data_IF_216563893486
#
_entry.id   IF_216563893486
#
_cell.length_a   1.000
_cell.length_b   1.000
_cell.length_c   1.000
_cell.angle_alpha   90.00
_cell.angle_beta   90.00
_cell.angle_gamma   90.00
#
_symmetry.space_group_name_H-M   'P 1'
#
loop_
_entity.id
_entity.type
_entity.pdbx_description
1 polymer ?
#
# COMPACT_ATOMS: atom_id res chain seq x y z
N UNK A 1 88.59 1.71 -25.87
CA UNK A 1 86.60 0.91 -25.71
C UNK A 1 85.84 1.39 -24.12
N UNK A 2 87.29 2.00 -23.22
CA UNK A 2 86.87 2.61 -22.04
C UNK A 2 85.81 3.71 -21.92
N UNK A 3 86.34 4.36 -23.13
CA UNK A 3 85.44 6.11 -23.02
C UNK A 3 83.94 6.06 -23.44
N UNK A 4 83.68 5.07 -24.87
CA UNK A 4 82.09 5.22 -25.33
C UNK A 4 81.61 4.31 -24.51
N UNK A 5 81.58 3.46 -23.56
CA UNK A 5 80.86 2.46 -22.56
C UNK A 5 80.48 3.26 -21.17
N UNK A 6 81.24 4.34 -20.47
CA UNK A 6 81.25 5.05 -19.79
C UNK A 6 80.40 6.44 -20.14
N UNK A 7 80.62 6.81 -21.51
CA UNK A 7 79.31 7.77 -21.97
C UNK A 7 77.97 6.90 -22.35
N UNK A 8 77.81 6.02 -22.74
CA UNK A 8 76.60 5.26 -23.10
C UNK A 8 76.04 4.98 -21.33
N UNK A 9 77.03 4.26 -20.43
CA UNK A 9 75.93 4.32 -19.03
C UNK A 9 75.60 5.77 -18.32
N UNK A 10 76.62 7.13 -18.38
CA UNK A 10 75.93 7.82 -18.33
C UNK A 10 74.56 8.49 -18.80
N UNK A 11 74.38 8.52 -20.16
CA UNK A 11 73.40 8.48 -20.30
C UNK A 11 72.01 7.79 -20.07
N UNK A 12 72.69 6.31 -20.12
CA UNK A 12 71.41 5.48 -19.73
C UNK A 12 70.86 5.95 -18.56
N UNK A 13 71.92 6.53 -17.19
CA UNK A 13 72.28 6.59 -16.23
C UNK A 13 70.86 8.25 -15.93
N UNK A 14 71.24 9.04 -16.77
CA UNK A 14 70.65 10.61 -17.01
C UNK A 14 69.20 10.17 -17.35
N UNK A 15 68.77 8.87 -18.70
CA UNK A 15 67.52 8.65 -19.19
C UNK A 15 66.54 8.35 -17.50
N UNK A 16 67.47 7.23 -16.98
CA UNK A 16 66.55 6.35 -16.06
C UNK A 16 66.48 7.50 -14.82
N UNK A 17 67.51 8.77 -14.23
CA UNK A 17 67.00 9.53 -13.76
C UNK A 17 65.69 10.66 -13.93
N UNK A 18 65.88 10.96 -15.41
CA UNK A 18 64.39 11.62 -15.98
C UNK A 18 63.37 11.08 -16.04
N UNK A 19 62.90 9.68 -16.50
CA UNK A 19 61.88 8.75 -16.20
C UNK A 19 61.55 8.43 -14.77
N UNK A 20 62.49 8.37 -13.76
CA UNK A 20 62.28 8.48 -12.28
C UNK A 20 61.52 9.61 -11.99
N UNK A 21 62.37 10.87 -12.60
CA UNK A 21 61.77 12.45 -11.78
C UNK A 21 60.39 12.00 -12.42
N UNK A 22 59.93 11.89 -13.40
CA UNK A 22 59.09 11.87 -14.45
C UNK A 22 57.75 11.41 -13.43
N UNK A 23 57.99 10.01 -13.60
CA UNK A 23 57.17 8.99 -12.45
C UNK A 23 57.34 9.66 -11.14
N UNK A 24 58.12 9.96 -10.49
CA UNK A 24 57.91 10.96 -9.04
C UNK A 24 56.91 12.21 -8.72
N UNK A 25 56.84 12.52 -10.26
CA UNK A 25 56.34 14.18 -10.72
C UNK A 25 54.28 13.32 -10.74
N UNK A 26 54.44 12.62 -11.63
CA UNK A 26 53.26 11.70 -11.57
C UNK A 26 52.65 11.05 -10.61
N UNK A 27 53.51 10.74 -9.55
CA UNK A 27 52.81 9.59 -8.56
C UNK A 27 52.89 10.71 -7.09
N UNK A 28 53.55 11.86 -6.69
CA UNK A 28 53.43 12.18 -5.65
C UNK A 28 53.03 13.87 -5.45
N UNK A 29 53.40 14.95 -7.36
CA UNK A 29 52.82 16.16 -7.52
C UNK A 29 51.55 16.00 -7.49
N UNK A 30 51.39 15.16 -8.78
CA UNK A 30 50.15 15.12 -9.41
C UNK A 30 49.31 13.77 -8.78
N UNK A 31 48.81 13.73 -7.98
CA UNK A 31 47.69 12.78 -7.61
C UNK A 31 46.22 13.20 -7.66
N UNK A 32 46.10 14.12 -8.08
CA UNK A 32 44.74 15.48 -8.31
C UNK A 32 43.59 14.79 -9.54
N UNK A 33 44.46 14.21 -10.23
CA UNK A 33 43.54 13.78 -11.37
C UNK A 33 43.69 12.25 -12.04
N UNK A 34 43.69 11.51 -10.89
CA UNK A 34 43.31 10.30 -10.55
C UNK A 34 41.95 10.03 -9.95
N UNK A 35 42.01 10.79 -8.84
CA UNK A 35 40.41 10.72 -8.42
C UNK A 35 39.56 11.37 -9.16
N UNK A 36 39.44 11.84 -10.36
CA UNK A 36 38.51 12.09 -11.18
C UNK A 36 38.24 10.44 -11.95
N UNK A 37 39.27 9.75 -11.79
CA UNK A 37 39.13 8.59 -12.77
C UNK A 37 38.52 7.61 -12.08
N UNK A 38 39.25 7.99 -10.67
CA UNK A 38 38.14 6.71 -9.79
C UNK A 38 36.89 7.09 -9.52
N UNK A 39 36.58 8.21 -9.93
CA UNK A 39 34.94 8.85 -9.64
C UNK A 39 34.35 7.97 -10.82
N UNK A 40 34.78 8.46 -12.23
CA UNK A 40 34.24 7.41 -13.44
C UNK A 40 34.32 6.27 -13.68
N UNK A 41 34.70 5.76 -12.30
CA UNK A 41 34.69 4.27 -12.52
C UNK A 41 33.38 3.38 -11.92
N UNK A 42 32.81 4.47 -10.87
CA UNK A 42 31.48 3.73 -9.82
C UNK A 42 30.57 5.12 -9.96
N UNK A 43 29.41 4.82 -10.47
CA UNK A 43 28.61 5.52 -10.67
C UNK A 43 27.54 4.74 -9.40
N UNK A 44 27.07 5.72 -8.41
CA UNK A 44 26.34 5.15 -7.21
C UNK A 44 25.25 4.89 -8.10
N UNK A 45 24.59 3.44 -7.79
CA UNK A 45 22.94 3.07 -8.35
C UNK A 45 22.34 3.89 -7.23
N UNK A 46 21.31 3.82 -7.46
CA UNK A 46 19.83 4.24 -6.55
C UNK A 46 19.01 3.03 -6.69
N UNK A 47 18.61 3.09 -5.11
CA UNK A 47 17.85 1.90 -4.66
C UNK A 47 16.70 3.22 -4.42
N UNK A 48 14.92 2.69 -4.73
CA UNK A 48 14.02 3.10 -4.12
C UNK A 48 13.64 2.56 -2.98
N UNK A 49 13.14 3.70 -2.12
CA UNK A 49 12.77 2.91 -0.54
C UNK A 49 11.43 3.16 -0.43
N UNK A 50 10.32 2.37 -0.30
CA UNK A 50 9.12 2.31 -0.42
C UNK A 50 8.41 2.77 0.95
N UNK A 51 7.61 3.31 1.09
CA UNK A 51 6.87 4.29 2.13
C UNK A 51 5.76 3.13 3.00
N UNK A 52 5.12 3.57 3.51
CA UNK A 52 4.25 2.47 4.59
C UNK A 52 3.23 3.04 4.52
N UNK A 53 2.08 2.43 3.51
CA UNK A 53 0.68 3.12 2.95
C UNK A 53 -0.12 3.51 4.55
N UNK A 54 -0.68 4.42 4.42
CA UNK A 54 -1.03 5.29 5.75
C UNK A 54 -2.18 4.34 6.15
N UNK A 55 -2.49 3.79 7.65
CA UNK A 55 -3.85 3.27 7.94
C UNK A 55 -5.32 4.33 8.32
N UNK A 56 -5.80 3.14 8.28
CA UNK A 56 -7.65 3.73 8.10
C UNK A 56 -8.14 3.57 9.42
N UNK A 57 -9.29 4.34 10.13
CA UNK A 57 -9.51 4.18 11.40
C UNK A 57 -11.04 4.36 11.40
N UNK A 58 -11.72 4.12 11.97
CA UNK A 58 -13.29 4.53 12.16
C UNK A 58 -13.27 5.56 13.43
N UNK A 59 -14.42 6.27 13.25
CA UNK A 59 -14.59 7.75 13.86
C UNK A 59 -14.06 7.26 15.46
N UNK A 60 -14.27 6.41 15.81
CA UNK A 60 -13.72 6.13 17.41
C UNK A 60 -12.28 6.18 17.55
N UNK A 61 -11.28 5.98 16.52
CA UNK A 61 -10.12 5.43 16.47
C UNK A 61 -9.69 4.04 16.66
N UNK A 62 -10.69 3.28 16.23
CA UNK A 62 -10.26 1.65 15.91
C UNK A 62 -9.65 1.78 14.62
N UNK A 63 -8.74 0.82 14.89
CA UNK A 63 -7.81 0.41 13.54
C UNK A 63 -8.68 -0.71 12.61
N UNK A 64 -9.43 0.10 11.06
CA UNK A 64 -9.54 -0.86 10.23
C UNK A 64 -9.29 -1.21 9.08
N UNK A 65 -8.20 -0.85 8.79
CA UNK A 65 -7.08 -0.82 7.77
C UNK A 65 -5.54 -0.41 7.61
N UNK A 66 -4.93 -1.72 7.78
CA UNK A 66 -3.45 -1.65 8.37
C UNK A 66 -2.80 -2.38 6.75
N UNK A 67 -1.40 -1.62 6.72
CA UNK A 67 -0.30 -1.96 5.79
C UNK A 67 0.63 -2.92 6.83
N UNK A 68 0.72 -4.56 5.90
CA UNK A 68 1.99 -5.05 6.57
C UNK A 68 2.84 -5.28 5.43
N UNK A 69 3.98 -5.24 5.65
CA UNK A 69 5.36 -5.08 4.68
C UNK A 69 5.66 -6.70 4.72
N UNK A 70 6.49 -7.37 3.51
CA UNK A 70 6.87 -8.31 4.00
C UNK A 70 8.43 -7.95 2.85
N UNK A 71 9.57 -8.85 3.40
CA UNK A 71 10.66 -8.87 3.40
C UNK A 71 10.88 -10.32 2.64
N UNK A 72 11.62 -10.15 1.78
CA UNK A 72 12.97 -11.43 1.19
C UNK A 72 14.07 -11.38 1.82
N UNK A 73 14.31 -12.53 2.23
CA UNK A 73 15.71 -12.94 3.01
C UNK A 73 16.55 -14.05 2.30
N UNK A 74 17.75 -13.25 1.66
CA UNK A 74 18.81 -14.16 0.99
C UNK A 74 19.54 -14.66 2.00
N UNK A 75 20.54 -15.58 1.82
CA UNK A 75 22.07 -15.62 2.32
C UNK A 75 23.09 -15.76 1.02
N UNK A 76 23.87 -15.48 1.39
CA UNK A 76 25.51 -15.58 0.57
C UNK A 76 25.81 -16.48 1.18
N UNK A 77 25.42 -17.64 0.48
CA UNK A 77 26.40 -18.69 0.88
C UNK A 77 27.76 -19.31 0.76
N UNK A 78 28.75 -17.83 -0.09
CA UNK A 78 29.91 -17.80 -0.59
C UNK A 78 30.49 -17.23 1.16
N UNK A 79 29.71 -16.44 1.65
CA UNK A 79 30.04 -15.55 2.88
C UNK A 79 30.13 -16.42 3.65
N UNK A 80 29.23 -17.40 4.28
CA UNK A 80 29.00 -18.69 4.90
C UNK A 80 30.29 -19.60 5.02
N UNK A 81 30.77 -19.97 3.86
CA UNK A 81 32.11 -21.21 3.52
C UNK A 81 32.93 -20.39 3.54
N UNK A 82 33.35 -18.83 3.49
CA UNK A 82 34.44 -18.45 4.58
C UNK A 82 34.48 -18.05 5.42
N UNK A 83 33.39 -17.65 6.53
CA UNK A 83 33.40 -17.75 7.53
C UNK A 83 33.67 -19.13 8.74
N UNK A 84 32.70 -20.49 7.71
CA UNK A 84 32.98 -21.29 8.38
C UNK A 84 34.43 -21.71 8.54
N UNK A 85 35.40 -21.88 7.26
CA UNK A 85 36.66 -22.40 6.93
C UNK A 85 37.50 -21.26 7.76
N UNK A 86 36.97 -20.17 8.45
CA UNK A 86 37.83 -19.35 9.64
C UNK A 86 37.79 -19.82 10.84
N UNK A 87 36.29 -20.05 11.00
CA UNK A 87 36.15 -20.63 12.37
C UNK A 87 36.42 -22.18 12.61
N UNK A 88 37.14 -23.13 11.66
CA UNK A 88 37.24 -24.13 12.06
C UNK A 88 36.30 -25.28 11.46
N UNK A 89 34.60 -24.67 11.02
CA UNK A 89 33.56 -25.28 11.09
C UNK A 89 33.52 -25.80 9.29
N UNK A 90 32.68 -26.92 9.61
CA UNK A 90 32.32 -27.41 8.08
C UNK A 90 31.08 -26.67 7.72
N UNK A 91 30.98 -26.44 6.36
CA UNK A 91 29.76 -25.86 5.80
C UNK A 91 28.27 -25.84 6.36
N UNK A 92 28.49 -27.35 6.30
CA UNK A 92 27.33 -28.01 7.48
C UNK A 92 26.85 -27.64 8.19
N UNK A 93 27.97 -27.15 9.28
CA UNK A 93 27.51 -26.68 10.62
C UNK A 93 27.43 -25.08 10.60
N UNK A 94 27.90 -24.54 9.55
CA UNK A 94 27.09 -23.04 9.06
C UNK A 94 25.72 -22.84 8.76
N UNK A 95 25.43 -23.69 7.87
CA UNK A 95 23.86 -23.66 7.61
C UNK A 95 23.26 -24.33 8.40
N UNK A 96 23.32 -25.35 9.08
CA UNK A 96 22.48 -25.49 10.85
C UNK A 96 22.82 -23.95 11.52
N UNK A 97 23.85 -23.59 12.61
CA UNK A 97 23.31 -22.02 12.84
C UNK A 97 23.04 -21.31 12.05
N UNK A 98 22.62 -21.13 10.80
CA UNK A 98 22.05 -19.99 9.93
C UNK A 98 20.44 -20.39 10.07
N UNK A 99 20.26 -21.92 9.88
CA UNK A 99 18.82 -22.36 9.68
C UNK A 99 18.44 -22.23 10.83
N UNK A 100 19.02 -22.62 11.99
CA UNK A 100 18.42 -22.16 13.63
C UNK A 100 18.41 -21.19 13.70
N UNK A 101 19.18 -20.02 13.87
CA UNK A 101 18.98 -18.56 13.80
C UNK A 101 17.90 -17.92 13.25
N UNK A 102 17.50 -18.48 11.83
CA UNK A 102 16.01 -18.12 11.44
C UNK A 102 14.79 -18.74 11.55
N UNK A 103 14.92 -20.02 11.90
CA UNK A 103 13.82 -20.93 12.52
C UNK A 103 13.43 -20.77 13.83
N UNK A 104 13.81 -19.82 14.49
CA UNK A 104 13.86 -19.66 15.98
C UNK A 104 13.11 -18.19 15.99
N UNK A 105 13.47 -17.96 15.07
CA UNK A 105 12.52 -15.89 14.81
C UNK A 105 11.53 -16.06 13.82
N UNK A 106 11.61 -17.13 13.16
CA UNK A 106 10.38 -17.31 12.25
C UNK A 106 9.51 -18.18 12.17
N UNK A 107 8.40 -18.39 11.31
CA UNK A 107 7.23 -19.37 11.30
C UNK A 107 7.72 -20.25 10.51
N UNK A 108 8.90 -20.28 9.58
CA UNK A 108 9.83 -21.48 8.74
C UNK A 108 10.45 -22.55 9.52
N UNK A 109 10.36 -23.59 9.16
CA UNK A 109 10.82 -24.85 10.01
C UNK A 109 12.49 -24.89 9.97
N UNK A 110 13.45 -25.17 10.75
CA UNK A 110 14.85 -25.02 10.43
C UNK A 110 15.08 -26.00 9.33
N UNK A 111 14.24 -27.28 9.17
CA UNK A 111 14.29 -28.46 8.05
C UNK A 111 14.33 -27.32 6.52
N UNK A 112 12.87 -27.15 6.90
CA UNK A 112 12.83 -25.77 5.23
C UNK A 112 13.69 -25.34 5.01
N UNK A 113 14.42 -24.21 5.95
CA UNK A 113 15.51 -23.59 5.42
C UNK A 113 17.12 -24.01 5.16
N UNK A 114 17.67 -25.44 5.81
CA UNK A 114 18.52 -26.51 5.60
C UNK A 114 18.37 -26.86 4.00
N UNK A 115 17.10 -27.24 3.77
CA UNK A 115 16.67 -27.98 2.67
C UNK A 115 17.02 -26.68 1.60
N UNK A 116 16.69 -25.53 1.35
CA UNK A 116 17.20 -24.57 0.62
C UNK A 116 18.29 -24.07 0.41
N UNK A 117 18.88 -24.22 1.83
CA UNK A 117 20.21 -24.00 1.35
C UNK A 117 21.16 -24.57 1.01
N UNK A 118 21.29 -25.74 0.65
CA UNK A 118 21.71 -26.79 0.29
C UNK A 118 21.30 -27.09 -1.55
N UNK A 119 20.20 -26.04 -1.69
CA UNK A 119 19.77 -26.54 -3.43
C UNK A 119 20.79 -25.98 -4.37
N UNK A 120 21.14 -26.39 -5.07
CA UNK A 120 22.10 -25.75 -6.34
C UNK A 120 23.38 -25.47 -5.67
N UNK A 121 24.12 -24.36 -6.77
CA UNK A 121 25.61 -24.09 -5.87
C UNK A 121 25.87 -23.50 -5.16
N UNK A 122 26.58 -23.66 -4.36
CA UNK A 122 26.94 -23.66 -2.59
C UNK A 122 27.71 -22.18 -2.48
N UNK A 123 27.91 -22.05 -3.68
CA UNK A 123 28.99 -20.30 -3.58
C UNK A 123 27.68 -18.95 -4.03
N UNK A 124 26.56 -19.48 -5.09
CA UNK A 124 25.73 -18.17 -4.71
C UNK A 124 24.88 -17.96 -3.44
N UNK A 125 24.88 -16.49 -3.67
CA UNK A 125 23.23 -16.17 -2.89
C UNK A 125 21.82 -16.88 -3.32
N UNK A 126 20.74 -17.36 -2.03
CA UNK A 126 19.84 -18.49 -2.12
C UNK A 126 18.75 -17.46 -1.41
N UNK A 127 17.52 -17.55 -1.89
CA UNK A 127 16.27 -17.04 -1.33
C UNK A 127 15.81 -18.50 0.03
N UNK A 128 15.57 -17.39 0.65
CA UNK A 128 14.93 -18.10 2.18
C UNK A 128 13.71 -18.47 1.93
N UNK A 129 12.97 -16.88 2.16
CA UNK A 129 11.77 -16.62 1.42
C UNK A 129 11.62 -15.56 1.15
N UNK A 130 10.12 -14.89 1.30
CA UNK A 130 9.50 -13.53 0.68
C UNK A 130 8.40 -13.39 1.14
N UNK A 131 8.59 -13.68 2.83
CA UNK A 131 6.88 -13.46 3.57
C UNK A 131 7.53 -13.01 4.73
N UNK A 132 8.34 -13.23 5.02
CA UNK A 132 9.17 -12.40 6.76
C UNK A 132 8.46 -11.28 7.26
N UNK A 133 7.34 -11.20 8.20
CA UNK A 133 7.15 -9.62 8.66
C UNK A 133 7.97 -8.40 8.79
N UNK A 134 8.17 -7.32 9.19
CA UNK A 134 9.27 -6.59 9.48
C UNK A 134 9.67 -6.88 11.17
N UNK A 135 8.75 -7.26 11.87
CA UNK A 135 8.85 -7.72 13.41
C UNK A 135 10.29 -9.07 14.14
N UNK A 136 9.78 -10.27 12.51
CA UNK A 136 10.39 -11.08 12.24
C UNK A 136 11.81 -11.02 11.79
N UNK A 137 11.85 -10.03 10.56
CA UNK A 137 13.17 -9.58 10.03
C UNK A 137 14.60 -8.77 11.04
N UNK A 138 13.85 -7.97 12.01
CA UNK A 138 14.09 -7.61 13.15
C UNK A 138 14.79 -8.45 13.96
N UNK A 139 14.13 -9.45 14.65
CA UNK A 139 14.80 -10.64 15.43
C UNK A 139 15.53 -11.25 14.39
N UNK A 140 15.36 -11.85 13.45
CA UNK A 140 16.72 -12.42 12.99
C UNK A 140 18.11 -11.48 12.61
N UNK A 141 17.54 -9.77 12.18
CA UNK A 141 18.52 -9.12 11.81
C UNK A 141 19.65 -8.85 13.40
N UNK A 142 18.89 -9.01 14.28
CA UNK A 142 19.23 -8.68 16.12
C UNK A 142 20.49 -9.93 16.21
N UNK A 143 19.68 -11.85 15.77
CA UNK A 143 20.35 -12.92 15.71
C UNK A 143 21.72 -12.92 15.31
N UNK A 144 21.33 -12.65 14.11
CA UNK A 144 22.82 -12.46 13.07
C UNK A 144 23.96 -11.74 13.63
N UNK A 145 23.19 -10.61 14.06
CA UNK A 145 24.55 -9.69 14.73
C UNK A 145 25.20 -10.09 15.94
N UNK A 146 24.19 -10.61 16.85
CA UNK A 146 24.69 -11.31 18.40
C UNK A 146 25.38 -12.59 17.96
N UNK A 147 25.49 -13.24 17.03
CA UNK A 147 25.89 -14.63 16.65
C UNK A 147 27.22 -14.36 15.74
N UNK A 148 26.95 -13.10 15.48
CA UNK A 148 28.17 -12.78 14.77
C UNK A 148 28.22 -13.56 13.04
N UNK A 149 26.90 -13.99 12.57
CA UNK A 149 26.23 -14.99 11.61
C UNK A 149 26.59 -14.35 10.08
N UNK A 150 27.34 -14.64 9.38
CA UNK A 150 27.88 -13.88 7.59
C UNK A 150 26.40 -14.29 6.56
N UNK A 151 26.31 -13.11 6.06
CA UNK A 151 25.45 -13.54 4.60
C UNK A 151 24.30 -13.37 4.61
N UNK A 152 23.44 -12.38 6.05
CA UNK A 152 22.46 -12.30 5.91
C UNK A 152 22.60 -11.27 4.88
N UNK A 153 21.39 -10.99 3.62
CA UNK A 153 20.90 -9.85 2.85
C UNK A 153 19.27 -9.99 2.98
N UNK A 154 18.41 -8.64 2.89
CA UNK A 154 16.80 -8.56 3.04
C UNK A 154 16.96 -7.36 2.10
N UNK A 155 15.80 -7.32 1.67
CA UNK A 155 15.29 -6.74 0.93
C UNK A 155 14.02 -6.71 0.50
N UNK A 156 13.18 -5.90 0.29
CA UNK A 156 11.67 -5.17 -0.01
C UNK A 156 10.69 -6.53 -0.91
N UNK A 157 10.30 -7.09 -0.65
CA UNK A 157 9.50 -7.95 -1.29
C UNK A 157 7.95 -7.32 -1.87
N UNK A 158 6.82 -7.18 -0.94
CA UNK A 158 5.97 -6.70 -1.12
C UNK A 158 4.93 -6.08 0.07
N UNK A 159 3.87 -5.55 0.00
CA UNK A 159 3.12 -5.11 0.95
C UNK A 159 1.45 -5.77 1.13
N UNK A 160 1.26 -6.06 2.07
CA UNK A 160 -0.01 -6.50 1.57
C UNK A 160 -1.24 -5.59 2.74
N UNK A 161 -1.82 -5.17 2.05
CA UNK A 161 -2.96 -4.46 2.98
C UNK A 161 -3.91 -5.30 4.01
N UNK A 162 -4.64 -5.12 5.04
CA UNK A 162 -5.17 -6.07 6.39
C UNK A 162 -6.17 -5.05 6.44
N UNK A 163 -7.40 -5.90 6.43
CA UNK A 163 -8.88 -5.58 7.00
C UNK A 163 -9.31 -6.17 7.95
N UNK A 164 -9.06 -5.24 9.38
CA UNK A 164 -9.59 -6.22 10.29
C UNK A 164 -10.99 -6.37 10.58
N UNK A 165 -12.22 -5.70 9.80
CA UNK A 165 -13.30 -6.33 10.25
C UNK A 165 -14.19 -6.83 8.44
N UNK A 166 -13.27 -7.79 7.83
CA UNK A 166 -14.07 -8.77 6.70
C UNK A 166 -14.45 -8.01 5.39
N UNK A 167 -16.15 -7.54 6.20
CA UNK A 167 -16.70 -6.86 4.69
C UNK A 167 -17.39 -5.94 5.44
N UNK A 168 -16.72 -5.46 6.70
CA UNK A 168 -17.93 -3.96 7.10
C UNK A 168 -17.04 -2.98 6.70
N UNK A 169 -17.74 -2.19 6.12
CA UNK A 169 -17.59 -0.97 5.24
C UNK A 169 -16.87 -1.32 4.30
N UNK A 170 -17.02 -2.05 3.84
CA UNK A 170 -16.16 -3.15 3.10
C UNK A 170 -16.07 -2.34 1.83
N UNK A 171 -17.09 -2.06 0.58
CA UNK A 171 -17.24 -0.78 -0.21
C UNK A 171 -17.27 0.62 -0.36
N UNK A 172 -17.24 0.97 0.87
CA UNK A 172 -17.05 2.19 1.35
C UNK A 172 -15.54 2.47 1.50
N UNK A 173 -14.88 1.48 2.08
CA UNK A 173 -13.16 1.34 2.22
C UNK A 173 -12.06 1.59 1.07
N UNK A 174 -12.91 0.46 -0.19
CA UNK A 174 -13.21 0.16 -0.90
C UNK A 174 -11.87 -0.89 -0.79
N UNK A 175 -10.67 -1.19 -1.93
CA UNK A 175 -9.52 -1.69 -2.04
C UNK A 175 -8.66 -1.06 -2.94
N UNK A 176 -7.31 -2.12 -3.06
CA UNK A 176 -6.01 -1.29 -3.45
C UNK A 176 -5.40 -2.65 -4.19
N UNK A 177 -4.47 -2.12 -5.31
CA UNK A 177 -3.94 -2.96 -6.22
C UNK A 177 -3.00 -3.10 -6.48
N UNK A 178 -1.76 -4.08 -6.00
CA UNK A 178 -0.39 -4.12 -6.49
C UNK A 178 -0.08 -4.01 -7.76
N UNK A 179 0.73 -2.54 -8.04
CA UNK A 179 1.14 -2.13 -9.24
C UNK A 179 2.94 -2.55 -9.27
N UNK A 180 3.29 -2.95 -10.69
CA UNK A 180 4.51 -3.20 -10.80
C UNK A 180 5.05 -2.85 -12.33
N UNK A 181 5.57 -1.87 -12.50
CA UNK A 181 5.83 -1.17 -13.76
C UNK A 181 6.66 -1.80 -14.57
N UNK A 182 7.63 -2.95 -14.25
CA UNK A 182 8.74 -4.01 -14.84
C UNK A 182 8.58 -4.84 -14.46
N UNK A 183 8.97 -6.07 -15.71
CA UNK A 183 9.36 -7.47 -14.90
C UNK A 183 11.12 -7.20 -16.10
N UNK A 184 12.05 -7.24 -15.09
CA UNK A 184 13.35 -8.12 -15.66
C UNK A 184 12.87 -9.47 -15.79
N UNK A 185 13.42 -10.13 -16.66
CA UNK A 185 13.30 -11.73 -17.08
C UNK A 185 14.51 -12.32 -16.52
N UNK A 186 15.66 -11.41 -16.39
CA UNK A 186 17.06 -12.26 -16.12
C UNK A 186 17.07 -12.39 -14.08
N UNK A 187 16.71 -10.98 -13.64
CA UNK A 187 16.57 -10.79 -12.22
C UNK A 187 15.45 -10.92 -11.23
N UNK A 188 14.20 -11.24 -12.13
CA UNK A 188 13.05 -11.43 -11.37
C UNK A 188 12.86 -10.39 -10.52
N UNK A 189 13.54 -8.94 -10.55
CA UNK A 189 13.39 -7.62 -9.69
C UNK A 189 12.13 -6.77 -9.99
N UNK A 190 11.42 -6.19 -9.73
CA UNK A 190 10.62 -5.53 -9.91
C UNK A 190 10.58 -4.17 -9.69
N UNK A 191 10.83 -3.30 -11.01
CA UNK A 191 11.25 -1.86 -10.94
C UNK A 191 10.44 -0.93 -9.97
N UNK A 192 9.29 -0.99 -9.64
CA UNK A 192 9.02 -0.18 -8.58
C UNK A 192 7.72 -0.56 -8.20
N UNK A 193 7.46 -1.30 -7.09
CA UNK A 193 6.65 -1.70 -6.15
C UNK A 193 5.62 -0.84 -5.64
N UNK A 194 4.53 -0.30 -6.19
CA UNK A 194 3.34 0.52 -5.69
C UNK A 194 2.00 -0.28 -5.50
N UNK A 195 1.30 0.67 -4.88
CA UNK A 195 0.14 -0.30 -3.99
C UNK A 195 -0.60 1.08 -4.35
N UNK A 196 -1.85 0.86 -5.19
CA UNK A 196 -2.48 2.14 -5.72
C UNK A 196 -4.02 1.88 -5.23
N UNK A 197 -4.39 2.49 -4.87
CA UNK A 197 -5.99 2.99 -4.66
C UNK A 197 -7.05 2.33 -5.83
N UNK A 198 -7.77 1.42 -5.47
CA UNK A 198 -8.56 1.11 -6.97
C UNK A 198 -10.27 1.72 -6.78
N UNK A 199 -10.72 1.69 -5.51
CA UNK A 199 -12.28 2.50 -5.42
C UNK A 199 -12.27 2.77 -4.10
N UNK A 200 -13.56 3.43 -3.83
CA UNK A 200 -13.66 3.84 -2.38
C UNK A 200 -12.84 5.18 -1.66
N UNK A 201 -12.37 4.79 -0.18
CA UNK A 201 -11.63 5.96 0.50
C UNK A 201 -10.22 5.50 -0.12
N UNK A 202 -9.82 4.46 -0.19
CA UNK A 202 -8.46 4.07 -0.30
C UNK A 202 -7.94 4.77 -1.94
N UNK A 203 -8.80 4.59 -3.41
CA UNK A 203 -8.47 5.48 -3.99
C UNK A 203 -9.13 7.14 -4.18
N UNK A 204 -10.17 7.76 -3.61
CA UNK A 204 -10.07 8.84 -3.34
C UNK A 204 -9.11 9.81 -2.23
N UNK A 205 -8.49 8.75 -1.76
CA UNK A 205 -7.33 9.57 -0.80
C UNK A 205 -6.46 8.95 -1.05
N UNK A 206 -6.05 8.44 -2.71
CA UNK A 206 -4.28 7.90 -2.64
C UNK A 206 -3.69 8.27 -2.55
N UNK A 207 -3.54 9.37 -2.90
CA UNK A 207 -2.14 10.72 -2.42
C UNK A 207 -1.82 10.94 -1.25
N UNK A 208 -2.49 11.28 -0.40
CA UNK A 208 -2.43 11.00 1.10
C UNK A 208 -1.68 9.71 1.75
N UNK A 209 -2.65 9.22 1.46
CA UNK A 209 -2.23 7.35 2.00
C UNK A 209 -0.78 6.48 1.21
N UNK A 210 -0.53 6.71 0.34
CA UNK A 210 0.53 6.26 -0.77
C UNK A 210 1.50 7.04 0.07
N UNK A 211 2.08 7.83 0.95
CA UNK A 211 3.21 8.26 1.09
C UNK A 211 4.13 8.58 -0.28
N UNK A 212 5.50 9.27 0.31
CA UNK A 212 6.81 9.75 -0.67
C UNK A 212 7.53 8.66 -0.62
N UNK A 213 7.75 8.50 -1.92
CA UNK A 213 9.32 7.23 -2.25
C UNK A 213 10.30 8.12 -1.48
N UNK A 214 11.17 7.31 -0.88
CA UNK A 214 12.73 7.87 -1.00
C UNK A 214 13.53 7.57 -1.98
N UNK A 215 14.58 7.58 -1.70
CA UNK A 215 15.82 6.66 -2.56
C UNK A 215 17.42 6.86 -1.69
N UNK A 216 17.85 5.59 -1.63
CA UNK A 216 19.71 5.37 -1.25
C UNK A 216 20.51 5.13 -2.20
N UNK A 217 21.47 5.99 -2.49
CA UNK A 217 22.47 5.37 -3.34
C UNK A 217 23.30 4.14 -3.10
N UNK A 218 24.16 3.72 -3.67
CA UNK A 218 24.69 2.60 -3.43
C UNK A 218 25.68 2.03 -4.37
N UNK A 219 27.01 1.43 -4.05
CA UNK A 219 27.92 1.03 -4.63
C UNK A 219 27.70 -0.81 -4.73
N UNK A 220 27.99 -1.35 -5.94
CA UNK A 220 28.14 -2.48 -5.61
C UNK A 220 30.12 -2.93 -6.37
N UNK A 221 30.54 -3.37 -5.95
CA UNK A 221 31.79 -4.59 -6.36
C UNK A 221 31.50 -5.29 -7.81
N UNK A 222 32.61 -5.79 -8.40
CA UNK A 222 32.73 -6.90 -9.59
C UNK A 222 32.16 -8.20 -9.12
N UNK A 223 31.68 -8.37 -7.70
CA UNK A 223 30.62 -9.24 -7.40
C UNK A 223 28.96 -9.17 -7.13
N UNK A 224 28.83 -7.97 -7.55
CA UNK A 224 27.44 -7.80 -7.15
C UNK A 224 26.90 -7.28 -5.78
N UNK A 225 28.07 -7.22 -4.71
CA UNK A 225 28.28 -6.84 -3.32
C UNK A 225 27.97 -5.54 -2.73
N UNK A 226 27.25 -5.32 -2.11
CA UNK A 226 27.14 -3.44 -1.83
C UNK A 226 28.00 -3.29 -1.06
N UNK A 227 28.79 -2.33 -1.55
CA UNK A 227 30.22 -2.07 -0.77
C UNK A 227 30.07 -0.32 0.24
N UNK A 228 30.00 -0.46 1.19
CA UNK A 228 29.89 0.83 2.24
C UNK A 228 30.97 1.39 1.46
N UNK A 229 30.78 3.48 1.34
CA UNK A 229 31.23 3.91 0.65
C UNK A 229 31.03 5.16 1.05
N UNK A 230 31.95 6.38 1.31
CA UNK A 230 31.88 7.51 1.68
C UNK A 230 30.48 8.43 1.14
N UNK A 231 30.11 9.34 1.41
CA UNK A 231 29.45 10.17 0.32
C UNK A 231 28.76 10.04 -0.54
N UNK A 232 27.71 8.63 0.22
CA UNK A 232 26.64 8.48 -0.88
C UNK A 232 25.43 8.62 -0.08
N UNK A 233 24.60 9.37 -0.88
CA UNK A 233 23.13 10.11 -0.67
C UNK A 233 22.34 9.43 -0.42
N UNK A 234 21.07 9.31 0.59
CA UNK A 234 20.03 9.58 0.69
C UNK A 234 18.62 10.03 0.90
N UNK A 235 17.60 9.98 0.39
CA UNK A 235 16.23 10.55 1.09
C UNK A 235 15.52 9.38 1.39
N UNK A 236 15.56 9.52 2.87
CA UNK A 236 14.24 8.56 3.34
C UNK A 236 13.21 8.86 2.56
N UNK A 237 12.00 7.55 2.83
CA UNK A 237 10.97 7.57 2.29
C UNK A 237 9.78 8.43 3.73
N UNK A 238 8.76 8.72 2.80
CA UNK A 238 7.76 9.76 4.28
C UNK A 238 6.60 8.80 3.92
N UNK A 239 6.54 8.24 5.34
CA UNK A 239 4.66 7.30 5.38
C UNK A 239 4.08 7.72 5.18
N UNK A 240 3.24 7.24 4.50
CA UNK A 240 1.48 8.16 3.82
C UNK A 240 0.73 7.89 5.31
N UNK A 241 0.25 8.82 5.62
CA UNK A 241 -0.70 9.88 6.21
C UNK A 241 -2.06 8.96 6.77
N UNK A 242 -2.95 8.47 7.70
CA UNK A 242 -3.41 8.00 8.41
C UNK A 242 -4.64 8.43 8.54
N UNK A 243 -6.04 7.79 8.24
CA UNK A 243 -6.92 8.51 7.85
C UNK A 243 -7.98 8.19 8.72
N UNK A 244 -8.78 9.08 9.81
CA UNK A 244 -9.79 8.99 10.28
C UNK A 244 -11.28 9.20 9.56
N UNK A 245 -12.03 8.58 9.81
CA UNK A 245 -13.48 8.36 9.50
C UNK A 245 -14.16 9.05 9.81
N UNK A 246 -15.36 9.32 9.56
CA UNK A 246 -16.66 9.53 10.26
C UNK A 246 -17.33 8.66 10.91
N UNK A 247 -17.50 7.52 9.91
CA UNK A 247 -18.14 6.13 9.85
C UNK A 247 -17.58 5.64 11.25
N UNK A 248 -18.33 5.08 12.57
CA UNK A 248 -18.85 4.35 13.38
C UNK A 248 -18.65 3.14 13.02
N UNK A 249 -17.78 2.13 13.40
CA UNK A 249 -17.79 0.96 12.81
C UNK A 249 -18.91 0.10 13.63
N UNK A 250 -19.79 0.24 14.60
CA UNK A 250 -20.58 -0.47 15.28
C UNK A 250 -21.93 -0.18 14.69
N UNK A 251 -22.51 1.23 14.50
CA UNK A 251 -23.21 1.51 13.80
C UNK A 251 -23.07 0.84 12.06
N UNK A 252 -22.06 0.95 11.49
CA UNK A 252 -22.00 0.57 10.53
C UNK A 252 -22.59 -1.34 10.18
N UNK A 253 -22.00 -1.85 11.72
CA UNK A 253 -22.14 -3.34 11.61
C UNK A 253 -23.75 -3.32 11.73
N UNK A 254 -24.30 -3.03 12.48
CA UNK A 254 -25.79 -2.41 12.59
C UNK A 254 -26.55 -2.29 11.58
N UNK A 255 -26.50 -1.74 10.73
CA UNK A 255 -26.81 -0.92 9.34
C UNK A 255 -26.86 -2.26 8.25
N UNK A 256 -25.33 -3.11 8.31
CA UNK A 256 -25.30 -4.01 7.82
C UNK A 256 -26.41 -4.87 7.85
N UNK A 257 -26.61 -5.48 9.29
CA UNK A 257 -27.19 -6.53 9.42
C UNK A 257 -28.43 -6.41 8.97
N UNK A 258 -29.14 -5.15 9.45
CA UNK A 258 -30.58 -4.71 9.43
C UNK A 258 -30.33 -4.85 7.16
N UNK A 259 -29.73 -4.13 6.98
CA UNK A 259 -30.55 -4.59 5.72
C UNK A 259 -30.20 -6.19 4.90
N UNK A 260 -28.90 -6.71 5.55
CA UNK A 260 -29.09 -8.44 5.20
C UNK A 260 -30.60 -8.57 5.78
N UNK A 261 -30.88 -8.80 6.65
CA UNK A 261 -32.02 -9.14 7.09
C UNK A 261 -33.76 -8.94 6.08
N UNK A 262 -33.09 -7.45 6.06
CA UNK A 262 -34.22 -6.49 5.17
C UNK A 262 -34.30 -7.47 3.61
N UNK A 263 -33.15 -8.10 2.90
CA UNK A 263 -32.74 -8.24 1.65
C UNK A 263 -33.34 -9.92 1.43
N UNK A 264 -33.27 -10.69 2.50
CA UNK A 264 -33.25 -12.29 3.05
C UNK A 264 -35.44 -12.02 3.19
N UNK A 265 -35.91 -10.72 3.95
CA UNK A 265 -37.14 -10.77 4.27
C UNK A 265 -38.01 -10.70 3.01
N UNK A 266 -37.25 -9.64 2.49
CA UNK A 266 -38.48 -9.15 1.14
C UNK A 266 -37.91 -9.75 -0.28
N UNK A 267 -36.65 -10.82 -0.20
CA UNK A 267 -36.28 -11.17 -1.79
C UNK A 267 -35.69 -10.66 -2.25
N UNK A 268 -35.36 -9.31 -1.88
CA UNK A 268 -34.28 -8.09 -2.71
C UNK A 268 -32.99 -8.44 -3.25
N UNK A 269 -32.82 -8.09 -4.48
CA UNK A 269 -31.39 -8.20 -4.65
C UNK A 269 -30.40 -7.24 -4.36
N UNK A 270 -30.43 -6.01 -3.55
CA UNK A 270 -30.06 -4.83 -3.55
C UNK A 270 -30.44 -4.13 -2.35
N UNK A 271 -30.00 -3.33 -1.70
CA UNK A 271 -30.12 -2.48 -0.63
C UNK A 271 -29.35 -1.85 -0.15
N UNK A 272 -29.91 -0.76 0.40
CA UNK A 272 -28.85 0.94 0.79
C UNK A 272 -29.33 1.23 1.64
N UNK A 273 -28.26 1.61 2.24
CA UNK A 273 -28.85 2.65 3.44
C UNK A 273 -27.84 3.65 4.16
N UNK A 274 -28.04 5.33 4.28
CA UNK A 274 -27.04 5.69 4.98
C UNK A 274 -27.63 6.61 6.43
N UNK A 275 -26.65 6.62 7.25
CA UNK A 275 -26.80 7.64 8.50
C UNK A 275 -26.18 8.62 8.98
N UNK A 276 -26.32 9.29 9.14
CA UNK A 276 -26.12 10.80 9.32
C UNK A 276 -26.40 12.03 10.67
N UNK A 277 -25.66 12.51 10.81
CA UNK A 277 -25.98 13.35 11.95
C UNK A 277 -26.37 14.44 11.42
N UNK A 278 -27.96 15.01 11.52
CA UNK A 278 -28.39 15.84 10.86
C UNK A 278 -27.80 17.29 11.02
N UNK A 279 -26.99 17.33 12.48
CA UNK A 279 -26.41 18.88 12.65
C UNK A 279 -25.39 18.96 12.41
N UNK A 280 -24.14 18.12 12.31
CA UNK A 280 -22.91 18.18 11.48
C UNK A 280 -22.83 17.63 10.16
N UNK A 281 -23.34 16.99 9.63
CA UNK A 281 -23.69 16.03 7.86
C UNK A 281 -22.35 15.17 8.10
N UNK A 282 -21.97 14.89 9.54
CA UNK A 282 -20.96 13.21 9.70
C UNK A 282 -21.89 12.28 9.52
N UNK A 283 -21.35 11.44 8.21
CA UNK A 283 -21.21 9.99 8.33
C UNK A 283 -21.18 9.07 8.99
N UNK A 284 -22.28 8.59 9.75
CA UNK A 284 -22.06 7.39 10.98
C UNK A 284 -22.39 6.51 10.57
N UNK A 285 -22.66 5.66 9.27
CA UNK A 285 -22.84 4.99 8.43
C UNK A 285 -23.26 4.49 7.11
N UNK A 286 -22.67 4.59 6.27
CA UNK A 286 -22.74 4.30 4.35
C UNK A 286 -22.68 2.95 4.00
N UNK A 287 -24.07 1.96 3.48
CA UNK A 287 -23.74 0.48 3.41
C UNK A 287 -24.83 0.29 2.45
N UNK A 288 -23.85 0.00 1.11
CA UNK A 288 -24.82 -1.35 0.19
C UNK A 288 -24.38 -2.64 0.37
N UNK A 289 -25.82 -3.35 0.22
CA UNK A 289 -25.43 -4.82 0.17
C UNK A 289 -25.83 -4.89 -0.90
N UNK A 290 -25.71 -6.92 -1.19
CA UNK A 290 -26.00 -7.39 -2.32
C UNK A 290 -26.53 -8.68 -1.36
N UNK A 291 -28.16 -9.46 -1.89
CA UNK A 291 -27.97 -11.09 -1.51
C UNK A 291 -26.88 -12.17 -1.97
N UNK A 292 -25.51 -11.46 -2.63
CA UNK A 292 -24.47 -12.62 -3.23
C UNK A 292 -23.32 -11.99 -2.58
N UNK A 293 -23.41 -10.71 -1.65
CA UNK A 293 -22.25 -10.72 -0.91
C UNK A 293 -21.47 -11.56 0.08
N UNK A 294 -22.83 -12.17 0.91
CA UNK A 294 -22.30 -13.24 1.84
C UNK A 294 -22.23 -14.75 1.23
N UNK A 295 -21.69 -14.62 -0.23
CA UNK A 295 -21.37 -16.21 -0.66
C UNK A 295 -20.16 -15.75 -1.48
N UNK A 296 -19.15 -14.46 -1.63
CA UNK A 296 -18.15 -14.47 -2.48
C UNK A 296 -16.98 -13.76 -1.34
N UNK A 297 -16.10 -13.89 -1.82
CA UNK A 297 -14.77 -13.34 -0.71
C UNK A 297 -14.61 -11.91 -0.84
N UNK A 298 -14.76 -11.29 0.76
CA UNK A 298 -14.94 -10.14 1.23
C UNK A 298 -14.13 -9.01 0.60
N UNK A 299 -12.83 -9.23 -0.30
CA UNK A 299 -12.08 -8.50 -1.65
C UNK A 299 -12.80 -8.25 -2.50
N UNK A 300 -13.46 -9.17 -2.95
CA UNK A 300 -14.59 -9.23 -4.01
C UNK A 300 -15.56 -8.13 -4.02
N UNK A 301 -16.09 -8.42 -2.61
CA UNK A 301 -17.27 -7.39 -2.45
C UNK A 301 -16.83 -5.86 -2.51
N UNK A 302 -15.57 -5.43 -1.78
CA UNK A 302 -14.75 -4.25 -2.08
C UNK A 302 -14.94 -3.14 -2.78
N UNK A 303 -14.55 -3.93 -3.97
CA UNK A 303 -14.94 -3.58 -5.61
C UNK A 303 -15.75 -3.18 -5.99
N UNK A 304 -16.73 -3.82 -5.44
CA UNK A 304 -18.04 -4.17 -5.70
C UNK A 304 -18.79 -2.38 -5.55
N UNK A 305 -19.44 -1.35 -6.58
CA UNK A 305 -20.20 0.05 -6.63
C UNK A 305 -20.93 -0.44 -5.18
N UNK A 306 -20.70 0.85 -4.35
CA UNK A 306 -21.68 1.16 -3.22
C UNK A 306 -22.77 2.64 -3.36
N UNK A 307 -24.13 1.37 -3.96
CA UNK A 307 -25.20 1.67 -4.13
C UNK A 307 -25.77 3.25 -3.31
N UNK A 308 -25.50 3.42 -2.32
CA UNK A 308 -25.85 4.84 -2.11
C UNK A 308 -24.76 5.94 -2.68
N UNK A 309 -23.97 5.96 -3.12
CA UNK A 309 -23.35 6.53 -4.13
C UNK A 309 -23.14 6.18 -5.26
N UNK A 310 -23.34 5.56 -6.00
CA UNK A 310 -23.69 5.54 -7.06
C UNK A 310 -24.42 5.28 -8.32
N UNK A 311 -25.92 4.87 -7.57
CA UNK A 311 -27.26 4.65 -8.25
C UNK A 311 -27.90 5.52 -8.38
N UNK A 312 -28.22 6.20 -9.36
CA UNK A 312 -29.01 7.26 -9.26
C UNK A 312 -30.83 6.77 -9.81
N UNK A 313 -31.97 6.99 -8.85
CA UNK A 313 -33.05 6.46 -8.96
C UNK A 313 -33.74 7.54 -8.67
N UNK A 314 -35.36 7.41 -8.97
CA UNK A 314 -36.51 8.49 -8.61
C UNK A 314 -36.25 8.14 -6.99
N UNK A 315 -36.57 9.33 -6.50
CA UNK A 315 -36.57 9.37 -5.21
C UNK A 315 -37.95 9.06 -4.71
N UNK A 316 -38.93 8.79 -5.61
CA UNK A 316 -40.68 8.88 -5.14
C UNK A 316 -40.81 9.56 -4.28
N UNK A 317 -41.57 9.35 -3.20
CA UNK A 317 -42.54 10.22 -2.35
C UNK A 317 -41.68 11.11 -1.12
N UNK A 318 -39.92 10.60 -0.83
CA UNK A 318 -39.46 11.41 -0.22
C UNK A 318 -39.12 12.79 -0.62
N UNK A 319 -39.16 12.80 -1.93
CA UNK A 319 -39.36 14.62 -2.25
C UNK A 319 -39.70 15.44 -1.99
N UNK A 320 -41.30 14.75 -1.23
CA UNK A 320 -42.43 15.76 -1.21
C UNK A 320 -42.02 17.01 -0.52
N UNK A 321 -41.88 16.42 1.35
CA UNK A 321 -41.43 17.67 1.92
C UNK A 321 -40.50 19.25 1.51
N UNK A 322 -39.72 18.67 0.43
CA UNK A 322 -38.82 19.68 -0.54
C UNK A 322 -39.73 20.51 -1.27
N UNK A 323 -40.95 19.65 -1.99
CA UNK A 323 -42.24 20.51 -2.94
C UNK A 323 -42.68 21.53 -1.81
N UNK A 324 -43.02 20.63 -1.18
CA UNK A 324 -43.90 21.54 0.03
C UNK A 324 -43.37 22.83 1.10
N UNK A 325 -42.26 22.47 1.23
CA UNK A 325 -40.98 23.68 1.56
C UNK A 325 -40.97 24.66 0.80
N UNK A 326 -40.97 24.17 -0.69
CA UNK A 326 -40.26 25.30 -1.39
C UNK A 326 -42.15 26.33 -1.47
N UNK A 327 -43.58 25.54 -1.82
CA UNK A 327 -44.61 25.68 -1.83
C UNK A 327 -45.00 26.86 -0.35
N UNK A 328 -45.18 26.60 0.52
CA UNK A 328 -44.75 27.58 1.79
C UNK A 328 -43.91 28.55 1.80
N UNK A 329 -42.52 28.11 1.49
CA UNK A 329 -41.58 29.75 1.24
C UNK A 329 -41.94 30.50 0.28
N UNK A 330 -42.49 30.08 -0.36
CA UNK A 330 -42.75 31.12 -1.27
C UNK A 330 -44.11 31.83 -1.57
N UNK A 331 -44.70 31.75 -0.07
CA UNK A 331 -46.24 31.52 0.33
C UNK A 331 -47.20 31.25 -0.86
N UNK A 332 -47.18 30.18 -1.62
CA UNK A 332 -47.92 29.60 -2.81
C UNK A 332 -49.41 28.95 -1.68
N UNK A 333 -48.58 28.22 -0.83
CA UNK A 333 -49.56 27.37 -0.34
C UNK A 333 -49.54 28.00 1.75
N UNK A 334 -50.28 28.23 2.48
CA UNK A 334 -50.20 28.17 3.76
C UNK A 334 -50.26 27.01 4.69
N UNK A 335 -49.79 26.89 5.54
CA UNK A 335 -49.96 25.97 6.57
C UNK A 335 -51.33 25.38 7.03
N UNK A 336 -52.62 26.16 7.35
CA UNK A 336 -53.66 26.23 7.27
C UNK A 336 -54.53 26.47 5.99
N UNK A 337 -54.28 26.05 5.01
CA UNK A 337 -55.09 25.92 3.60
C UNK A 337 -55.33 24.57 3.20
N UNK A 338 -56.31 23.90 2.82
CA UNK A 338 -57.01 23.03 2.49
C UNK A 338 -56.37 22.53 1.31
N UNK A 339 -55.73 21.74 0.81
CA UNK A 339 -55.11 21.30 -0.42
C UNK A 339 -56.46 20.15 -0.88
N UNK A 340 -56.80 19.93 -2.12
CA UNK A 340 -57.35 18.80 -2.73
C UNK A 340 -56.79 17.07 -2.59
N UNK A 341 -57.46 16.43 -3.01
CA UNK A 341 -56.68 15.00 -2.82
C UNK A 341 -57.52 13.89 -3.35
N UNK A 342 -57.54 12.95 -3.73
CA UNK A 342 -57.57 11.88 -4.89
C UNK A 342 -57.16 11.80 -6.10
N UNK A 343 -58.09 12.99 -7.27
CA UNK A 343 -57.94 12.43 -8.63
C UNK A 343 -57.61 13.84 -9.39
N UNK A 344 -56.62 14.36 -9.69
CA UNK A 344 -56.35 15.85 -10.21
C UNK A 344 -55.56 15.07 -11.74
N UNK A 345 -56.57 16.22 -12.77
CA UNK A 345 -55.64 16.14 -14.34
C UNK A 345 -54.70 17.22 -14.13
N UNK A 346 -53.27 16.88 -14.35
CA UNK A 346 -52.22 17.86 -15.17
C UNK A 346 -52.38 17.36 -16.48
N UNK A 347 -52.68 18.49 -17.46
CA UNK A 347 -52.87 18.42 -18.85
C UNK A 347 -53.24 17.31 -18.94
N UNK A 348 -52.35 16.23 -19.91
CA UNK A 348 -52.97 14.95 -20.67
C UNK A 348 -52.98 13.51 -19.23
N UNK A 349 -51.81 14.45 -17.89
CA UNK A 349 -52.11 13.38 -17.10
C UNK A 349 -52.72 13.13 -16.00
N UNK A 350 -53.17 12.32 -15.60
CA UNK A 350 -54.05 11.80 -14.32
C UNK A 350 -52.86 11.55 -13.05
N UNK A 351 -53.24 12.56 -11.86
CA UNK A 351 -52.12 12.24 -10.76
C UNK A 351 -52.92 11.54 -10.47
N UNK A 352 -53.07 10.49 -9.18
CA UNK A 352 -53.69 9.37 -8.15
C UNK A 352 -53.59 9.51 -6.69
N UNK A 353 -53.44 9.64 -6.19
CA UNK A 353 -53.58 9.29 -4.54
C UNK A 353 -53.86 7.98 -4.60
N UNK A 354 -53.59 7.18 -3.41
CA UNK A 354 -53.72 5.81 -3.43
C UNK A 354 -55.50 5.66 -2.46
N UNK A 355 -55.65 6.95 -2.19
CA UNK A 355 -57.00 7.13 -1.01
C UNK A 355 -57.66 8.56 -1.35
N UNK A 356 -58.70 8.76 -1.63
CA UNK A 356 -59.25 9.95 -1.37
C UNK A 356 -59.57 10.45 0.10
N UNK A 357 -58.67 11.70 0.04
CA UNK A 357 -58.84 12.04 1.81
C UNK A 357 -60.17 13.48 1.79
N UNK A 358 -60.06 13.82 0.82
CA UNK A 358 -61.08 14.80 1.14
C UNK A 358 -60.56 16.20 1.02
N UNK A 359 -60.51 16.78 1.33
CA UNK A 359 -59.61 18.16 1.80
C UNK A 359 -58.17 18.01 2.99
N UNK A 360 -56.89 18.17 2.80
CA UNK A 360 -55.87 17.81 3.33
C UNK A 360 -55.18 19.29 4.02
N UNK A 361 -55.08 19.09 5.45
CA UNK A 361 -53.55 20.63 5.22
C UNK A 361 -52.47 19.88 5.21
N UNK A 362 -51.43 20.76 4.45
CA UNK A 362 -49.94 20.63 4.07
C UNK A 362 -49.37 19.86 4.92
N UNK A 363 -49.69 19.95 6.70
CA UNK A 363 -49.17 18.63 7.10
C UNK A 363 -49.65 17.05 7.13
N UNK A 364 -50.65 17.00 6.63
CA UNK A 364 -51.63 16.27 6.45
C UNK A 364 -51.21 15.24 5.14
N UNK A 365 -50.94 16.06 3.91
CA UNK A 365 -50.51 16.04 2.79
C UNK A 365 -49.18 15.23 2.25
N UNK A 366 -48.36 15.62 3.72
CA UNK A 366 -46.73 15.09 3.74
C UNK A 366 -47.04 13.82 4.59
N UNK A 367 -47.97 13.86 5.54
CA UNK A 367 -48.29 12.84 6.57
C UNK A 367 -48.89 11.17 5.63
N UNK A 368 -50.19 11.64 4.98
CA UNK A 368 -50.97 10.64 4.13
C UNK A 368 -49.96 10.50 2.36
N UNK A 369 -49.03 11.47 2.27
CA UNK A 369 -47.89 11.12 0.99
C UNK A 369 -49.43 11.40 0.05
N UNK A 370 -50.36 12.19 0.01
CA UNK A 370 -51.09 12.70 -0.72
C UNK A 370 -49.76 13.48 -2.19
N UNK A 371 -50.12 12.43 -3.32
CA UNK A 371 -49.56 12.64 -5.26
C UNK A 371 -50.51 14.05 -5.59
N UNK A 372 -51.74 14.15 -5.68
CA UNK A 372 -51.92 15.30 -5.62
C UNK A 372 -52.30 16.41 -4.87
N UNK A 373 -52.08 16.52 -3.42
CA UNK A 373 -51.75 17.74 -2.66
C UNK A 373 -49.95 18.12 -2.70
N UNK A 374 -49.44 17.77 -3.55
CA UNK A 374 -47.88 18.34 -3.86
C UNK A 374 -48.28 18.19 -4.98
N UNK A 375 -48.77 18.02 -6.13
CA UNK A 375 -48.79 18.53 -7.40
C UNK A 375 -49.90 19.86 -7.85
N UNK A 376 -50.39 20.44 -6.69
CA UNK A 376 -50.64 21.49 -6.98
C UNK A 376 -50.32 22.80 -6.30
#
# INVERSE_FOLDING_TARGET
MSSRYKLLVFVFGLVSLIWGMYLFSIQILDPIDMSTIIHGRYIPRKEILIPNRGSIYDANGSLMVSSIRYYQLDIDRGAVNGWAKNNGSSLEQGYHQIAKAIADNSSLKEADVLKRLNMGNKLTSIQIGNKFRESELDRIIKAFNTQKLPGLSHTFASMKRLYSKDIVAGRVIGAVREESDGHDPVTMSKSLYKLSGICGIEASHNDILAGEYGWREYLEDAKHRKVPYPNLHEKSPVNGLGIRLTIDANIQEVVENALFEGLAKYSAKNAGAVVMDPKTGKVLAMAGVSSEDRHIHPNLVRVKANIPSTFMYEPGSTIKPFTMLAAIDHKVVRPTEYLPSGTYQAGRRTIRDTHNYGSLLPIDVISKSSNVGVAI
#
